data_IF_137983656317
#
_entry.id   IF_137983656317
#
_cell.length_a   1.000
_cell.length_b   1.000
_cell.length_c   1.000
_cell.angle_alpha   90.00
_cell.angle_beta   90.00
_cell.angle_gamma   90.00
#
_symmetry.space_group_name_H-M   'P 1'
#
loop_
_entity.id
_entity.type
_entity.pdbx_description
1 polymer ?
#
# COMPACT_ATOMS: atom_id res chain seq x y z
N UNK A 1 -24.89 1.63 -4.65
CA UNK A 1 -24.10 2.31 -4.39
C UNK A 1 -23.29 0.69 -3.85
N UNK A 2 -21.79 0.40 -3.99
CA UNK A 2 -21.58 -0.74 -3.23
C UNK A 2 -21.03 -0.45 -2.71
N UNK A 3 -21.14 -1.36 -1.29
CA UNK A 3 -20.44 -1.82 -0.49
C UNK A 3 -19.04 -1.99 -0.45
N UNK A 4 -17.93 -0.63 0.12
CA UNK A 4 -16.25 -1.27 0.46
C UNK A 4 -16.99 -2.10 1.63
N UNK A 5 -16.71 -3.21 1.37
CA UNK A 5 -16.57 -4.12 2.58
C UNK A 5 -15.47 -3.38 3.39
N UNK A 6 -15.67 -2.99 4.68
CA UNK A 6 -15.30 -1.75 5.68
C UNK A 6 -13.79 -2.67 5.88
N UNK A 7 -13.03 -2.41 5.20
CA UNK A 7 -11.21 -2.64 5.12
C UNK A 7 -11.13 -1.84 6.61
N UNK A 8 -10.19 -2.11 7.29
CA UNK A 8 -10.06 -1.47 8.59
C UNK A 8 -8.73 -0.05 8.27
N UNK A 9 -9.42 1.10 8.08
CA UNK A 9 -8.60 2.25 7.89
C UNK A 9 -7.67 2.24 9.12
N UNK A 10 -6.63 1.96 8.85
CA UNK A 10 -5.39 2.51 9.76
C UNK A 10 -4.64 4.22 9.66
N UNK A 11 -5.04 4.12 8.51
CA UNK A 11 -4.66 5.74 8.61
C UNK A 11 -5.41 6.69 6.84
N UNK A 12 -5.30 7.50 7.53
CA UNK A 12 -6.28 8.47 6.39
C UNK A 12 -5.83 9.81 6.24
N UNK A 13 -5.32 10.16 5.12
CA UNK A 13 -5.29 12.09 5.35
C UNK A 13 -5.81 12.55 4.03
N UNK A 14 -5.86 13.77 4.17
CA UNK A 14 -6.08 14.57 2.68
C UNK A 14 -4.84 15.45 2.39
N UNK A 15 -4.58 15.76 0.37
CA UNK A 15 -3.44 16.64 0.58
C UNK A 15 -3.86 17.86 0.92
N UNK A 16 -2.46 18.34 1.18
CA UNK A 16 -2.90 20.13 1.71
C UNK A 16 -2.49 20.94 0.85
N UNK A 17 -2.36 22.20 0.57
CA UNK A 17 -1.78 23.11 0.10
C UNK A 17 -0.96 24.33 0.16
N UNK A 18 -0.45 25.20 0.32
CA UNK A 18 0.44 26.10 1.52
C UNK A 18 -0.65 26.36 1.83
N UNK A 19 0.43 27.03 2.88
CA UNK A 19 -0.35 27.03 4.24
C UNK A 19 -0.98 25.94 5.40
N UNK A 20 -0.85 24.49 4.72
CA UNK A 20 -1.47 23.58 5.02
C UNK A 20 -2.89 23.93 4.90
N UNK A 21 -4.00 24.34 4.58
CA UNK A 21 -5.43 24.18 4.39
C UNK A 21 -5.60 23.01 3.15
N UNK A 22 -6.85 22.24 3.70
CA UNK A 22 -7.38 20.88 2.92
C UNK A 22 -7.93 21.44 1.71
N UNK A 23 -7.96 22.42 1.03
CA UNK A 23 -8.66 22.78 -0.01
C UNK A 23 -8.57 21.65 -1.37
N UNK A 24 -7.56 20.53 -1.00
CA UNK A 24 -7.69 19.27 -2.34
C UNK A 24 -8.79 18.42 -2.17
N UNK A 25 -9.25 18.03 -3.16
CA UNK A 25 -10.59 17.17 -3.28
C UNK A 25 -9.44 15.89 -3.43
N UNK A 26 -8.64 15.61 -3.37
CA UNK A 26 -7.60 14.02 -3.03
C UNK A 26 -7.21 13.49 -1.58
N UNK A 27 -7.99 12.44 -1.25
CA UNK A 27 -7.65 11.82 -0.02
C UNK A 27 -6.76 10.50 0.01
N UNK A 28 -6.83 10.34 0.76
CA UNK A 28 -5.56 9.09 0.88
C UNK A 28 -6.07 8.28 1.89
N UNK A 29 -6.21 6.53 2.04
CA UNK A 29 -6.54 6.05 3.25
C UNK A 29 -5.68 4.76 2.86
N UNK A 30 -5.23 4.23 3.61
CA UNK A 30 -4.26 3.04 3.98
C UNK A 30 -5.35 1.93 5.26
N UNK A 31 -5.31 0.66 4.45
CA UNK A 31 -5.48 -0.16 4.94
C UNK A 31 -4.43 -1.14 5.35
N UNK A 32 -4.65 -2.55 5.88
CA UNK A 32 -3.89 -3.37 6.02
C UNK A 32 -2.99 -4.33 4.95
N UNK A 33 -3.94 -4.19 3.60
CA UNK A 33 -3.68 -4.97 2.54
C UNK A 33 -3.01 -3.97 1.39
N UNK A 34 -4.19 -2.72 1.30
CA UNK A 34 -3.85 -1.34 0.32
C UNK A 34 -4.13 -0.37 0.56
N UNK A 35 -3.88 0.75 -0.22
CA UNK A 35 -3.84 1.87 -0.25
C UNK A 35 -4.70 2.52 -1.27
N UNK A 36 -5.64 3.08 -0.61
CA UNK A 36 -6.15 3.70 -1.51
C UNK A 36 -6.43 5.72 -1.99
N UNK A 37 -6.63 5.97 -3.28
CA UNK A 37 -6.39 7.27 -3.53
C UNK A 37 -7.49 8.05 -4.58
N UNK A 38 -8.22 8.81 -3.62
CA UNK A 38 -9.76 9.37 -4.12
C UNK A 38 -9.63 10.65 -4.72
N UNK A 39 -9.72 11.13 -5.80
CA UNK A 39 -9.19 12.44 -6.34
C UNK A 39 -10.40 13.37 -7.16
N UNK A 40 -11.41 13.98 -6.95
CA UNK A 40 -11.94 14.48 -8.07
C UNK A 40 -13.00 15.78 -7.06
N UNK A 41 -13.34 16.49 -8.08
CA UNK A 41 -14.79 17.97 -7.43
C UNK A 41 -16.06 17.66 -8.04
N UNK A 42 -15.96 17.04 -9.51
CA UNK A 42 -17.11 16.65 -10.31
C UNK A 42 -17.29 15.62 -10.43
N UNK A 43 -15.73 15.05 -10.65
CA UNK A 43 -15.74 13.79 -11.12
C UNK A 43 -15.29 12.72 -10.26
N UNK A 44 -15.03 12.22 -9.50
CA UNK A 44 -14.87 11.46 -8.48
C UNK A 44 -13.86 10.04 -9.50
N UNK A 45 -12.08 9.89 -9.09
CA UNK A 45 -11.30 8.63 -9.35
C UNK A 45 -10.97 8.19 -8.39
N UNK A 46 -11.01 6.92 -8.29
CA UNK A 46 -10.57 5.95 -6.80
C UNK A 46 -9.97 4.88 -7.40
N UNK A 47 -8.51 5.40 -7.25
CA UNK A 47 -7.24 4.58 -7.30
C UNK A 47 -7.03 3.37 -6.13
N UNK A 48 -6.35 2.33 -6.19
CA UNK A 48 -6.55 0.73 -5.13
C UNK A 48 -5.44 0.25 -5.80
N UNK A 49 -3.93 0.41 -4.74
CA UNK A 49 -2.58 0.13 -4.73
C UNK A 49 -2.54 -0.79 -3.50
N UNK A 50 -2.75 -2.31 -4.40
CA UNK A 50 -2.27 -3.27 -2.93
C UNK A 50 -0.62 -3.20 -2.89
N UNK A 51 -0.70 -3.35 -1.18
CA UNK A 51 0.65 -2.72 -0.54
C UNK A 51 2.36 -4.01 -1.10
N UNK A 52 1.42 -5.18 -1.70
CA UNK A 52 3.16 -6.12 -1.86
C UNK A 52 3.13 -5.38 -2.70
N UNK A 53 2.60 -4.55 -3.90
CA UNK A 53 3.06 -4.54 -5.31
C UNK A 53 3.52 -3.20 -5.35
N UNK A 54 3.64 -2.20 -3.90
CA UNK A 54 4.67 -0.96 -3.66
C UNK A 54 5.88 -2.00 -3.43
N UNK A 55 7.24 -1.45 -4.39
CA UNK A 55 8.84 -2.26 -4.61
C UNK A 55 9.77 -0.88 -3.56
N UNK A 56 9.34 0.09 -3.22
CA UNK A 56 10.03 1.10 -2.84
C UNK A 56 9.36 2.80 -2.50
N UNK A 57 9.48 2.83 -1.85
CA UNK A 57 8.97 4.31 -0.55
C UNK A 57 9.87 5.26 -0.11
N UNK A 58 10.27 6.23 -0.66
CA UNK A 58 10.94 7.57 -0.85
C UNK A 58 10.31 8.61 -0.10
N UNK A 59 10.72 9.77 0.36
CA UNK A 59 10.51 10.91 1.55
C UNK A 59 10.96 11.95 0.19
N UNK A 60 10.35 13.05 -0.16
CA UNK A 60 10.54 14.37 -0.47
C UNK A 60 10.15 15.53 0.13
N UNK A 61 10.88 16.42 0.33
CA UNK A 61 10.46 17.65 1.17
C UNK A 61 10.95 19.09 0.45
N UNK A 62 10.28 19.75 -0.22
CA UNK A 62 10.92 20.97 -0.54
C UNK A 62 10.83 22.64 0.69
N UNK A 63 11.65 23.12 0.32
CA UNK A 63 11.94 24.16 1.18
C UNK A 63 10.18 24.49 2.64
N UNK A 64 9.75 25.04 1.44
CA UNK A 64 8.16 25.57 1.79
C UNK A 64 7.10 24.22 2.83
N UNK A 65 7.64 23.33 2.42
CA UNK A 65 7.30 21.57 2.77
C UNK A 65 7.44 22.03 4.01
N UNK A 66 8.51 21.79 4.43
CA UNK A 66 9.62 21.96 5.57
C UNK A 66 9.15 22.79 6.59
N UNK A 67 9.23 24.11 6.38
CA UNK A 67 8.34 25.15 6.91
C UNK A 67 7.12 25.11 7.57
N UNK A 68 6.32 24.04 6.59
CA UNK A 68 4.88 24.01 6.89
C UNK A 68 4.93 22.51 7.89
N UNK A 69 5.49 21.89 7.71
CA UNK A 69 5.94 20.48 8.01
C UNK A 69 5.20 19.60 7.54
N UNK A 70 5.42 19.51 6.33
CA UNK A 70 4.58 18.88 4.96
C UNK A 70 5.60 17.99 4.52
N UNK A 71 5.31 16.97 3.76
CA UNK A 71 6.51 15.90 2.78
C UNK A 71 5.04 15.60 1.45
N UNK A 72 6.06 14.74 0.78
CA UNK A 72 5.18 13.85 -0.56
C UNK A 72 6.15 12.90 -0.52
N UNK A 73 5.32 11.75 -0.18
CA UNK A 73 5.91 10.06 -0.10
C UNK A 73 5.58 10.05 -1.75
N UNK A 74 6.83 9.32 -2.67
CA UNK A 74 6.92 8.51 -3.60
C UNK A 74 6.88 7.09 -3.57
N UNK A 75 5.95 6.58 -4.03
CA UNK A 75 5.81 5.13 -4.38
C UNK A 75 6.20 4.60 -5.52
N UNK A 76 7.31 3.76 -5.40
CA UNK A 76 7.31 3.12 -6.66
C UNK A 76 6.60 1.67 -6.91
N UNK A 77 5.81 1.62 -7.97
CA UNK A 77 4.93 0.43 -7.76
C UNK A 77 5.29 -0.08 -9.10
N UNK A 78 4.83 -1.92 -9.12
CA UNK A 78 4.94 -2.59 -9.79
C UNK A 78 3.43 -3.08 -10.51
N UNK A 79 2.27 -2.17 -10.16
CA UNK A 79 1.26 -2.23 -10.69
C UNK A 79 1.00 -1.59 -12.25
N UNK A 80 0.64 -2.72 -12.56
CA UNK A 80 0.38 -2.26 -14.11
C UNK A 80 -0.42 -0.89 -14.94
N UNK A 81 -1.64 -0.63 -13.61
CA UNK A 81 -3.04 0.50 -13.92
C UNK A 81 -2.22 1.68 -13.39
N UNK A 82 -2.11 2.27 -12.34
CA UNK A 82 -1.64 2.75 -11.34
C UNK A 82 -0.15 3.06 -11.43
N UNK A 83 0.72 2.23 -11.85
CA UNK A 83 2.28 2.26 -12.11
C UNK A 83 2.80 3.24 -10.74
N UNK A 84 3.89 3.89 -10.95
CA UNK A 84 4.24 4.98 -9.85
C UNK A 84 3.58 6.14 -9.40
N UNK A 85 3.16 6.72 -8.13
CA UNK A 85 2.89 7.62 -8.00
C UNK A 85 3.35 8.41 -6.70
N UNK A 86 2.61 9.17 -6.19
CA UNK A 86 3.17 9.98 -5.18
C UNK A 86 1.56 10.36 -4.06
N UNK A 87 1.64 10.46 -3.00
CA UNK A 87 1.31 11.15 -1.56
C UNK A 87 1.65 11.77 -1.29
N UNK A 88 1.12 13.26 -1.65
CA UNK A 88 1.46 14.85 -1.51
C UNK A 88 0.97 15.83 -0.51
N UNK A 89 2.19 16.38 0.21
CA UNK A 89 1.94 17.03 1.03
C UNK A 89 0.81 16.93 2.02
N UNK A 90 1.70 15.47 2.75
CA UNK A 90 0.63 15.20 4.09
C UNK A 90 1.57 15.94 5.68
N UNK A 91 1.39 15.48 6.25
CA UNK A 91 1.77 16.06 7.52
C UNK A 91 2.11 15.00 7.60
N UNK A 92 3.28 15.13 8.91
CA UNK A 92 4.19 14.18 9.88
C UNK A 92 4.38 12.75 8.72
N UNK A 93 4.73 13.38 7.29
CA UNK A 93 5.25 12.71 6.35
C UNK A 93 6.30 11.69 6.75
N UNK A 94 7.37 11.43 8.15
CA UNK A 94 8.17 10.76 8.10
C UNK A 94 7.89 9.69 8.53
N UNK A 95 6.96 10.30 9.95
CA UNK A 95 6.48 9.37 10.49
C UNK A 95 4.94 8.22 9.34
N UNK A 96 4.63 8.70 8.53
CA UNK A 96 3.48 8.18 7.32
C UNK A 96 4.51 7.35 6.83
N UNK A 97 5.95 7.80 5.95
CA UNK A 97 6.77 6.85 5.28
C UNK A 97 6.97 5.33 6.04
N UNK A 98 7.27 5.31 7.20
CA UNK A 98 7.88 4.68 7.99
C UNK A 98 6.30 3.81 8.26
N UNK A 99 6.25 3.79 8.44
CA UNK A 99 4.51 3.40 8.48
C UNK A 99 4.27 2.47 7.35
N UNK A 100 4.06 3.57 6.48
CA UNK A 100 3.69 2.45 5.27
C UNK A 100 4.72 1.51 4.84
N UNK A 101 5.96 1.99 4.78
CA UNK A 101 7.13 0.73 4.72
C UNK A 101 6.98 -0.73 5.68
N UNK A 102 6.76 -0.40 6.82
CA UNK A 102 6.80 -1.12 7.65
C UNK A 102 5.40 -2.20 7.16
N UNK A 103 4.15 -1.68 6.75
CA UNK A 103 3.04 -2.20 6.09
C UNK A 103 3.49 -3.08 5.24
N UNK A 104 4.46 -2.67 4.14
CA UNK A 104 4.55 -3.17 2.74
C UNK A 104 5.17 -4.36 3.13
N UNK A 105 6.40 -3.96 3.82
CA UNK A 105 6.86 -5.43 4.51
C UNK A 105 6.56 -6.57 4.66
N UNK A 106 5.30 -5.95 6.17
CA UNK A 106 4.64 -7.15 6.44
C UNK A 106 3.32 -7.98 5.71
N UNK A 107 2.78 -7.27 5.01
CA UNK A 107 2.71 -7.60 3.67
C UNK A 107 2.75 -8.75 3.09
N UNK A 108 4.17 -8.39 2.04
CA UNK A 108 5.24 -9.02 1.94
C UNK A 108 5.46 -10.46 2.54
N UNK A 109 5.49 -10.57 3.62
CA UNK A 109 5.95 -11.57 4.78
C UNK A 109 4.70 -12.23 5.08
N UNK A 110 3.60 -11.71 5.10
CA UNK A 110 2.40 -12.76 5.16
C UNK A 110 2.08 -13.33 3.85
N UNK A 111 2.00 -12.52 2.67
CA UNK A 111 2.42 -13.23 1.29
C UNK A 111 3.26 -14.68 1.27
N UNK A 112 4.54 -14.55 1.27
CA UNK A 112 5.18 -15.24 1.71
C UNK A 112 5.17 -16.34 2.85
N UNK A 113 4.88 -16.46 3.54
CA UNK A 113 4.58 -17.43 4.82
C UNK A 113 3.11 -18.06 3.76
N UNK A 114 2.36 -17.52 3.56
CA UNK A 114 1.05 -18.27 2.88
C UNK A 114 1.25 -19.15 1.82
N UNK A 115 2.60 -18.22 0.95
CA UNK A 115 3.12 -19.27 -0.46
C UNK A 115 3.85 -20.30 0.21
N UNK A 116 4.62 -20.22 1.57
CA UNK A 116 5.41 -21.49 2.00
C UNK A 116 4.40 -22.59 2.29
N UNK A 117 3.78 -22.63 2.96
CA UNK A 117 2.52 -23.34 4.02
C UNK A 117 1.96 -24.17 2.49
N UNK A 118 1.35 -23.43 1.64
CA UNK A 118 0.69 -24.21 0.48
C UNK A 118 1.81 -25.44 -0.59
N UNK A 119 3.16 -24.73 -0.23
CA UNK A 119 4.37 -25.65 -0.77
C UNK A 119 4.91 -26.60 0.04
N UNK A 120 4.78 -26.67 1.37
CA UNK A 120 4.91 -27.49 2.24
C UNK A 120 3.63 -29.10 2.19
N UNK A 121 2.49 -28.72 2.63
CA UNK A 121 1.39 -29.83 2.26
C UNK A 121 1.40 -29.78 0.57
N UNK A 122 2.01 -29.72 -0.65
CA UNK A 122 1.96 -30.61 -1.65
C UNK A 122 3.08 -31.25 -1.47
N UNK A 123 4.22 -31.34 -0.83
CA UNK A 123 5.15 -31.96 -0.53
C UNK A 123 4.50 -33.38 0.12
N UNK A 124 4.08 -33.11 1.41
CA UNK A 124 3.33 -34.25 2.02
C UNK A 124 2.94 -35.36 1.48
N UNK A 125 1.91 -34.97 0.65
CA UNK A 125 1.15 -35.37 -0.70
C UNK A 125 1.74 -36.36 -1.56
N UNK A 126 3.04 -36.26 -1.92
CA UNK A 126 4.14 -36.54 -2.79
C UNK A 126 5.21 -37.66 -2.34
N UNK A 127 5.18 -37.85 -0.68
CA UNK A 127 5.96 -38.34 -0.46
C UNK A 127 5.79 -39.79 0.18
N UNK A 128 4.20 -40.28 -0.18
CA UNK A 128 3.33 -41.51 -0.07
C UNK A 128 3.35 -42.29 -1.42
N UNK A 129 4.02 -42.44 -2.07
CA UNK A 129 4.05 -42.67 -3.68
C UNK A 129 5.63 -43.47 -4.36
N UNK A 130 6.22 -44.19 -3.18
CA UNK A 130 7.40 -45.08 -3.35
C UNK A 130 7.90 -46.17 -2.62
N UNK A 131 6.93 -47.18 -2.44
CA UNK A 131 7.23 -48.50 -1.99
C UNK A 131 6.12 -49.23 -2.02
N UNK A 132 5.95 -50.02 -3.08
CA UNK A 132 5.83 -51.62 -3.22
C UNK A 132 5.22 -52.41 -4.58
N UNK A 133 6.65 -52.81 -4.79
CA UNK A 133 6.69 -54.32 -5.52
C UNK A 133 5.45 -54.79 -6.52
N UNK A 134 6.56 -54.69 -7.54
CA UNK A 134 6.58 -55.86 -8.32
C UNK A 134 5.28 -57.00 -8.15
N UNK A 135 5.01 -56.91 -9.89
CA UNK A 135 4.67 -58.53 -10.31
C UNK A 135 4.90 -58.67 -11.17
#
# INVERSE_FOLDING_TARGET
MGGFEMAEIIWKDRKRIFFGLPWTFTKYSLSEDRLFISTGFFSVKEDEVRLYRIMDVSLERKLWQRMCGLGTIKCCSADKTMGDFEIKNIKKSREVKEMLSNMVEDERTKKKVSSREFMDHERDEFDDYDDHDTY
#
